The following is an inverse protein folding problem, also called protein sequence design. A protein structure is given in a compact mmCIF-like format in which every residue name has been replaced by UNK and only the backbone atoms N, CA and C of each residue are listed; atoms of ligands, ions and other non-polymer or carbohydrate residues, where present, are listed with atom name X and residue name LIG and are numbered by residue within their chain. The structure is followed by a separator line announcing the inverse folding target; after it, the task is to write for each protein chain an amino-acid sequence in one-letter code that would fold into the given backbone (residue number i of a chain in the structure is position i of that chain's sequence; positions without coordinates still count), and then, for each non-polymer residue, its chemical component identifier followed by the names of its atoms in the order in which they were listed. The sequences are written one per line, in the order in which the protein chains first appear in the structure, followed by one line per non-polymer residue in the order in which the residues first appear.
data_IF_039077321749
#
_entry.id   IF_039077321749
#
_cell.length_a   1.000
_cell.length_b   1.000
_cell.length_c   1.000
_cell.angle_alpha   90.00
_cell.angle_beta   90.00
_cell.angle_gamma   90.00
#
_symmetry.space_group_name_H-M   'P 1'
#
loop_
_entity.id
_entity.type
_entity.pdbx_description
1 polymer ?
#
# COMPACT_ATOMS: atom_id res chain seq x y z
N UNK A 1 2.84 10.50 26.93
CA UNK A 1 2.37 9.20 26.53
C UNK A 1 3.37 8.26 25.54
N UNK A 2 4.00 7.32 25.46
CA UNK A 2 4.94 6.13 24.76
C UNK A 2 3.37 5.56 24.04
N UNK A 3 3.72 5.57 22.74
CA UNK A 3 2.89 4.87 22.10
C UNK A 3 3.01 3.47 22.47
N UNK A 4 2.04 2.59 22.67
CA UNK A 4 2.36 0.69 23.22
C UNK A 4 2.63 0.53 21.30
N UNK A 5 3.17 -0.42 21.16
CA UNK A 5 3.68 -1.12 20.21
C UNK A 5 2.78 -2.09 20.30
N UNK A 6 1.52 -2.06 19.11
CA UNK A 6 0.53 -2.98 19.30
C UNK A 6 1.69 -4.18 18.76
N UNK A 7 1.47 -5.64 19.09
CA UNK A 7 2.10 -7.05 19.39
C UNK A 7 1.51 -6.96 17.61
N UNK A 8 2.72 -7.42 17.10
CA UNK A 8 2.35 -8.36 15.61
C UNK A 8 1.61 -9.52 16.09
N UNK A 9 0.60 -9.58 14.71
CA UNK A 9 -0.18 -10.59 14.46
C UNK A 9 0.78 -11.78 14.73
N UNK A 10 -0.02 -12.82 15.41
CA UNK A 10 0.46 -14.21 15.42
C UNK A 10 0.84 -15.01 14.20
N UNK A 11 1.92 -15.59 13.77
CA UNK A 11 2.36 -16.40 12.46
C UNK A 11 0.94 -17.43 11.80
N UNK A 12 0.85 -18.11 12.85
CA UNK A 12 -0.61 -18.78 12.28
C UNK A 12 -1.84 -18.63 11.60
N UNK A 13 -2.17 -17.16 11.45
CA UNK A 13 -3.02 -16.65 11.00
C UNK A 13 -3.08 -15.29 9.96
N UNK A 14 -1.74 -15.33 9.32
CA UNK A 14 -1.18 -13.87 8.48
C UNK A 14 -1.72 -14.85 7.35
N UNK A 15 -1.59 -13.83 6.10
CA UNK A 15 -2.70 -14.88 4.74
C UNK A 15 -1.23 -14.37 4.09
N UNK A 16 -0.90 -15.56 3.16
CA UNK A 16 -0.21 -15.57 2.16
C UNK A 16 -0.50 -14.70 1.18
N UNK A 17 0.13 -13.69 1.24
CA UNK A 17 0.00 -13.02 0.10
C UNK A 17 1.58 -12.56 -1.26
N UNK A 18 0.88 -12.98 -2.73
CA UNK A 18 1.45 -12.64 -3.29
C UNK A 18 1.94 -11.12 -3.92
N UNK A 19 0.54 -10.57 -3.98
CA UNK A 19 0.30 -9.01 -4.38
C UNK A 19 -0.77 -8.64 -3.38
N UNK A 20 -0.13 -6.72 -3.36
CA UNK A 20 -1.00 -5.93 -2.94
C UNK A 20 -1.09 -4.95 -3.89
N UNK A 21 -2.52 -4.36 -3.86
CA UNK A 21 -3.00 -3.78 -4.91
C UNK A 21 -3.80 -2.82 -4.57
N UNK A 22 -3.49 -1.39 -4.93
CA UNK A 22 -4.72 -0.37 -4.59
C UNK A 22 -5.23 0.00 -5.84
N UNK A 23 -7.08 0.43 -6.31
CA UNK A 23 -7.86 0.67 -6.97
C UNK A 23 -8.48 1.95 -6.26
N UNK A 24 -8.24 2.95 -7.85
CA UNK A 24 -9.02 3.92 -7.42
C UNK A 24 -10.77 4.16 -6.75
N UNK A 25 -11.00 4.93 -6.63
CA UNK A 25 -12.70 5.63 -7.22
C UNK A 25 -12.84 5.99 -8.39
N UNK A 26 -13.53 5.76 -9.02
CA UNK A 26 -13.73 6.55 -10.63
C UNK A 26 -13.46 7.52 -10.71
N UNK A 27 -12.28 7.97 -11.85
CA UNK A 27 -12.35 9.63 -11.89
C UNK A 27 -11.31 10.36 -11.01
N UNK A 28 -10.85 9.40 -9.72
CA UNK A 28 -9.78 9.79 -8.88
C UNK A 28 -8.20 9.30 -9.08
N UNK A 29 -7.36 10.31 -9.15
CA UNK A 29 -6.26 9.71 -9.40
C UNK A 29 -5.89 8.94 -8.14
N UNK A 30 -4.46 7.60 -8.52
CA UNK A 30 -4.00 7.22 -7.21
C UNK A 30 -3.24 8.29 -7.04
N UNK A 31 -2.44 8.47 -5.37
CA UNK A 31 -0.86 9.26 -5.24
C UNK A 31 -0.91 8.51 -3.91
N UNK A 32 0.28 7.73 -4.10
CA UNK A 32 0.88 7.17 -2.85
C UNK A 32 2.48 7.61 -2.67
N UNK A 33 2.80 8.29 -1.46
CA UNK A 33 4.02 8.02 -1.57
C UNK A 33 4.68 6.90 -1.00
N UNK A 34 4.40 6.16 -0.13
CA UNK A 34 4.92 4.64 -0.05
C UNK A 34 3.97 3.51 0.52
N UNK A 35 4.19 2.11 -0.02
CA UNK A 35 3.83 1.17 0.67
C UNK A 35 4.26 0.18 0.82
N UNK A 36 4.59 -0.43 2.28
CA UNK A 36 5.27 -1.31 3.28
C UNK A 36 4.10 -2.45 3.60
N UNK A 37 5.29 -3.49 3.18
CA UNK A 37 4.32 -4.79 2.66
C UNK A 37 5.21 -5.60 4.18
N UNK A 38 4.99 -6.05 5.61
CA UNK A 38 5.91 -6.39 6.42
C UNK A 38 5.40 -7.73 6.61
N UNK A 39 6.46 -8.64 6.78
CA UNK A 39 6.54 -10.06 6.89
C UNK A 39 6.17 -10.28 8.20
N UNK A 40 6.20 -11.85 8.44
CA UNK A 40 6.41 -12.29 10.30
C UNK A 40 7.64 -12.07 10.90
N UNK A 41 8.22 -11.37 10.45
CA UNK A 41 9.93 -11.14 10.99
C UNK A 41 9.76 -9.57 11.18
N UNK A 42 9.00 -9.10 10.62
CA UNK A 42 8.49 -7.49 10.64
C UNK A 42 9.76 -6.80 9.47
N UNK A 43 10.44 -7.63 8.66
CA UNK A 43 10.60 -7.01 6.81
C UNK A 43 9.73 -6.34 6.41
N UNK A 44 10.18 -5.44 5.86
CA UNK A 44 9.80 -4.75 4.56
C UNK A 44 9.88 -5.75 2.93
N UNK A 45 9.08 -6.17 3.21
CA UNK A 45 9.10 -7.23 1.56
C UNK A 45 8.80 -6.73 0.38
N UNK A 46 8.14 -5.18 0.73
CA UNK A 46 7.51 -4.53 -0.77
C UNK A 46 8.91 -3.94 -1.42
N UNK A 47 10.06 -3.25 -0.87
CA UNK A 47 10.82 -3.14 -1.34
C UNK A 47 12.11 -3.86 -2.75
N UNK A 48 11.78 -5.39 -2.22
CA UNK A 48 12.58 -6.70 -3.03
C UNK A 48 11.05 -6.78 -4.14
N UNK A 49 10.06 -6.28 -4.19
CA UNK A 49 8.93 -6.46 -5.21
C UNK A 49 8.95 -5.38 -6.09
N UNK A 50 8.12 -5.66 -7.50
CA UNK A 50 8.24 -5.09 -8.49
C UNK A 50 6.55 -4.39 -8.51
N UNK A 51 7.19 -2.92 -8.02
CA UNK A 51 5.62 -1.86 -8.45
C UNK A 51 5.18 -1.72 -9.16
N UNK A 52 4.01 -1.75 -9.80
CA UNK A 52 3.46 -1.18 -11.15
C UNK A 52 2.41 -0.38 -11.38
N UNK A 53 1.57 0.31 -12.10
CA UNK A 53 0.56 1.43 -11.96
C UNK A 53 -0.21 1.47 -13.44
N UNK A 54 -1.17 1.52 -13.57
CA UNK A 54 -2.24 1.38 -14.41
C UNK A 54 -2.00 2.21 -15.68
N UNK A 55 -0.99 3.44 -15.26
CA UNK A 55 -0.96 4.77 -16.39
C UNK A 55 0.32 5.77 -15.00
N UNK A 56 1.18 6.33 -15.74
CA UNK A 56 1.95 7.13 -15.04
C UNK A 56 1.50 8.80 -15.35
N UNK A 57 1.38 9.42 -14.40
CA UNK A 57 1.61 11.02 -14.50
C UNK A 57 2.91 11.41 -14.14
N UNK A 58 2.82 12.66 -14.21
CA UNK A 58 3.59 13.89 -13.78
C UNK A 58 5.17 13.43 -12.99
N UNK A 59 5.45 12.23 -13.84
CA UNK A 59 7.07 11.23 -13.53
C UNK A 59 6.58 10.73 -12.04
N UNK A 60 5.28 10.60 -12.04
CA UNK A 60 4.99 9.55 -10.54
C UNK A 60 5.38 8.12 -10.68
N UNK A 61 6.44 7.45 -10.89
CA UNK A 61 6.42 6.30 -10.69
C UNK A 61 6.11 5.31 -9.63
N UNK A 62 5.57 4.03 -10.39
CA UNK A 62 5.02 3.43 -9.26
C UNK A 62 6.55 2.87 -8.34
N UNK A 63 7.81 2.49 -8.63
CA UNK A 63 8.97 2.10 -8.21
C UNK A 63 8.99 3.10 -6.64
N UNK A 64 8.63 4.43 -7.03
CA UNK A 64 8.94 5.31 -5.81
C UNK A 64 8.55 4.85 -4.29
N UNK A 65 7.02 4.20 -5.06
CA UNK A 65 5.57 3.76 -3.43
C UNK A 65 6.76 2.76 -2.85
N UNK A 66 7.68 1.87 -3.37
CA UNK A 66 8.42 1.01 -2.36
C UNK A 66 9.83 0.99 -2.48
N UNK A 67 10.40 2.49 -2.49
CA UNK A 67 11.64 2.90 -2.09
C UNK A 67 12.01 2.91 -0.44
N UNK A 68 11.59 2.51 0.32
CA UNK A 68 11.51 3.15 1.68
C UNK A 68 11.56 4.51 2.19
N UNK A 69 11.29 5.34 1.16
CA UNK A 69 11.29 7.10 1.45
C UNK A 69 9.85 7.12 2.26
N UNK A 70 9.59 7.44 3.53
CA UNK A 70 8.65 7.93 4.14
C UNK A 70 8.49 9.51 4.44
N UNK A 71 9.99 10.71 3.68
CA UNK A 71 10.01 11.71 4.67
C UNK A 71 9.15 12.62 3.61
N UNK A 72 8.17 13.02 4.66
CA UNK A 72 7.34 14.54 4.30
C UNK A 72 7.83 15.62 3.24
N UNK A 73 9.05 16.15 3.65
CA UNK A 73 9.76 16.94 3.27
C UNK A 73 10.67 16.70 2.07
N UNK A 74 10.36 15.21 1.39
CA UNK A 74 11.27 15.08 0.10
C UNK A 74 10.56 15.67 -0.93
N UNK A 75 11.27 16.07 -1.51
CA UNK A 75 10.76 16.75 -3.01
C UNK A 75 10.27 15.53 -4.35
N UNK A 76 9.36 16.45 -4.80
CA UNK A 76 9.12 15.81 -6.15
C UNK A 76 10.15 15.37 -7.52
N UNK A 77 10.09 14.17 -8.04
CA UNK A 77 9.06 13.10 -7.68
C UNK A 77 9.53 12.08 -6.35
N UNK A 78 8.42 11.71 -5.67
CA UNK A 78 8.80 11.07 -4.56
C UNK A 78 7.14 9.92 -4.01
N UNK A 79 6.39 10.32 -5.12
CA UNK A 79 5.45 9.48 -5.19
C UNK A 79 5.37 8.16 -6.50
N UNK A 80 4.33 7.28 -6.38
CA UNK A 80 3.68 6.43 -7.55
C UNK A 80 2.26 7.68 -7.69
N UNK A 81 1.95 8.08 -8.84
CA UNK A 81 1.00 8.91 -9.58
C UNK A 81 0.72 8.46 -10.60
N UNK A 82 -0.81 8.02 -10.99
CA UNK A 82 -1.82 7.82 -11.56
C UNK A 82 -2.34 9.17 -12.72
N UNK A 83 -2.83 9.04 -13.94
CA UNK A 83 -3.68 9.90 -14.58
C UNK A 83 -5.14 9.89 -13.80
N UNK A 84 -5.92 10.52 -14.42
CA UNK A 84 -7.01 10.13 -13.79
C UNK A 84 -8.09 9.88 -14.55
N UNK A 85 -8.23 8.74 -14.43
CA UNK A 85 -9.18 7.87 -15.05
C UNK A 85 -10.22 6.73 -14.37
N UNK A 86 -10.88 6.28 -14.88
CA UNK A 86 -12.06 5.32 -14.52
C UNK A 86 -11.80 4.10 -13.52
N UNK A 87 -10.95 3.38 -13.97
CA UNK A 87 -10.25 2.22 -13.89
C UNK A 87 -8.47 1.99 -13.50
N UNK A 88 -8.44 3.47 -12.59
CA UNK A 88 -6.86 3.73 -11.89
C UNK A 88 -6.67 2.18 -10.81
N UNK A 89 -5.43 1.65 -10.85
CA UNK A 89 -4.69 0.89 -10.15
C UNK A 89 -3.34 0.88 -10.21
N UNK A 90 -2.90 0.57 -8.51
CA UNK A 90 -0.99 0.37 -8.52
C UNK A 90 -1.00 -0.80 -7.58
N UNK A 91 0.24 -1.36 -8.09
CA UNK A 91 0.03 -2.71 -7.58
C UNK A 91 2.11 -3.03 -7.03
N UNK A 92 2.07 -3.69 -6.24
CA UNK A 92 3.27 -4.68 -6.23
C UNK A 92 3.01 -6.09 -5.88
N UNK A 93 4.14 -6.32 -6.69
CA UNK A 93 3.82 -8.30 -7.09
C UNK A 93 5.25 -8.65 -5.83
N UNK A 94 4.92 -9.30 -4.92
CA UNK A 94 5.94 -9.62 -3.82
C UNK A 94 7.03 -10.97 -4.83
N UNK A 95 8.41 -10.90 -4.82
CA UNK A 95 8.95 -11.92 -5.11
C UNK A 95 8.62 -13.55 -4.89
N UNK A 96 7.58 -13.94 -3.62
CA UNK A 96 7.08 -15.32 -3.41
C UNK A 96 6.05 -15.00 -2.33
N UNK A 97 5.18 -15.65 -2.40
CA UNK A 97 3.49 -15.66 -1.79
C UNK A 97 4.57 -15.57 -0.51
N UNK A 98 3.88 -14.56 0.67
CA UNK A 98 4.87 -14.42 2.13
C UNK A 98 3.51 -14.29 2.80
N UNK A 99 3.96 -14.37 4.10
CA UNK A 99 3.07 -14.41 4.85
C UNK A 99 3.40 -13.00 5.94
N UNK A 100 2.11 -12.04 5.21
CA UNK A 100 2.43 -10.67 5.37
C UNK A 100 1.58 -10.56 6.83
N UNK A 101 1.91 -9.84 8.03
CA UNK A 101 1.48 -9.37 9.35
C UNK A 101 0.40 -8.05 9.32
N UNK A 102 1.20 -7.05 8.50
CA UNK A 102 0.92 -5.43 8.28
C UNK A 102 0.97 -4.88 6.82
N UNK A 103 0.40 -4.00 6.48
CA UNK A 103 1.03 -2.81 5.08
C UNK A 103 0.45 -1.88 5.65
N UNK A 104 1.55 -1.26 5.89
CA UNK A 104 1.44 0.48 5.48
C UNK A 104 1.23 1.26 4.19
N UNK A 105 0.12 2.48 4.30
CA UNK A 105 0.12 3.18 3.24
C UNK A 105 0.03 4.34 3.48
N UNK A 106 1.27 4.91 3.31
CA UNK A 106 1.66 6.22 3.16
C UNK A 106 1.25 7.61 1.66
N UNK A 107 0.03 8.01 2.23
CA UNK A 107 -0.48 8.73 1.53
C UNK A 107 0.66 10.15 1.25
N UNK A 108 -0.07 10.96 0.52
CA UNK A 108 1.50 12.07 0.10
C UNK A 108 0.56 13.13 1.52
N UNK A 109 2.10 14.07 1.47
CA UNK A 109 2.31 14.54 2.52
C UNK A 109 2.09 16.33 2.97
N UNK A 110 2.03 16.91 1.74
CA UNK A 110 2.14 18.13 1.61
C UNK A 110 0.74 18.67 0.63
N UNK A 111 -0.02 17.94 0.11
CA UNK A 111 -1.56 18.60 -0.34
C UNK A 111 -2.22 17.05 -0.63
N UNK A 112 -3.43 16.84 -0.79
CA UNK A 112 -4.14 16.60 -2.30
C UNK A 112 -4.78 14.99 -1.53
N UNK A 113 -4.54 15.01 -0.11
CA UNK A 113 -4.94 14.37 0.32
C UNK A 113 -6.14 13.09 0.24
N UNK A 114 -7.00 14.21 -0.06
CA UNK A 114 -8.44 13.67 -0.71
C UNK A 114 -8.49 12.28 -1.65
N UNK A 115 -7.30 12.69 -2.66
CA UNK A 115 -7.41 11.76 -3.98
C UNK A 115 -7.39 10.08 -3.52
N UNK A 116 -6.94 10.02 -1.96
CA UNK A 116 -6.82 8.25 -1.71
C UNK A 116 -8.02 7.99 -1.30
N UNK A 117 -8.48 8.83 -0.78
CA UNK A 117 -10.18 8.98 0.07
C UNK A 117 -11.14 8.05 -0.24
N UNK A 118 -11.42 6.44 -0.41
CA UNK A 118 -12.54 5.63 -1.08
C UNK A 118 -11.70 4.96 -1.56
N UNK A 119 -10.36 4.83 -2.24
CA UNK A 119 -9.68 3.89 -2.65
C UNK A 119 -9.78 2.58 -2.26
N UNK A 120 -9.62 1.94 -2.62
CA UNK A 120 -9.89 0.07 -1.95
C UNK A 120 -7.95 -0.67 -2.41
N UNK A 121 -7.64 -0.58 -1.19
CA UNK A 121 -6.27 -1.74 -0.69
C UNK A 121 -6.89 -3.01 -0.65
N UNK A 122 -6.22 -3.87 -1.54
CA UNK A 122 -6.80 -5.24 -1.84
C UNK A 122 -4.98 -6.39 -1.38
N UNK A 123 -5.47 -6.87 -0.50
CA UNK A 123 -4.86 -8.48 -0.15
C UNK A 123 -5.23 -9.38 -1.57
N UNK A 124 -4.22 -10.03 -2.27
CA UNK A 124 -4.37 -10.97 -3.30
C UNK A 124 -2.97 -12.18 -3.21
N UNK A 125 -3.61 -13.30 -3.32
CA UNK A 125 -2.95 -14.59 -3.40
C UNK A 125 -1.96 -14.66 -4.68
N UNK A 126 -1.32 -15.88 -4.85
CA UNK A 126 -0.72 -16.26 -6.04
C UNK A 126 -1.81 -16.45 -6.74
N UNK A 127 -2.83 -16.56 -6.82
CA UNK A 127 -4.45 -16.87 -7.69
C UNK A 127 -4.83 -15.98 -7.98
N UNK A 128 -4.40 -14.55 -7.67
CA UNK A 128 -4.95 -13.33 -7.65
C UNK A 128 -6.80 -13.02 -6.92
N UNK A 129 -6.40 -13.91 -5.81
CA UNK A 129 -7.90 -14.10 -5.11
C UNK A 129 -7.75 -13.13 -3.85
N UNK A 130 -8.44 -12.09 -4.25
CA UNK A 130 -8.41 -11.28 -2.87
C UNK A 130 -8.82 -12.26 -1.26
N UNK A 131 -7.92 -11.72 -0.68
CA UNK A 131 -7.66 -12.15 0.84
C UNK A 131 -8.41 -11.26 1.86
N UNK A 132 -8.45 -9.96 1.39
CA UNK A 132 -9.00 -9.10 2.19
C UNK A 132 -8.81 -8.10 1.39
N UNK A 133 -9.43 -6.99 1.79
CA UNK A 133 -9.93 -5.97 1.23
C UNK A 133 -10.56 -4.52 2.02
N UNK A 134 -9.51 -3.39 2.20
CA UNK A 134 -9.81 -2.17 3.31
C UNK A 134 -9.86 -1.15 2.07
N UNK A 135 -10.99 0.09 2.77
CA UNK A 135 -11.00 0.75 2.65
C UNK A 135 -10.03 2.48 2.99
N UNK A 136 -9.22 3.01 1.90
CA UNK A 136 -8.21 3.83 2.43
C UNK A 136 -8.97 4.89 2.61
N UNK A 137 -8.55 5.66 3.57
CA UNK A 137 -9.15 7.47 3.92
C UNK A 137 -8.06 8.28 3.21
N UNK A 138 -8.18 9.42 3.58
CA UNK A 138 -7.34 10.74 3.10
C UNK A 138 -5.70 10.54 4.24
N UNK A 139 -5.87 9.80 5.24
CA UNK A 139 -4.86 10.37 6.45
C UNK A 139 -3.63 9.57 5.49
N UNK A 140 -2.83 10.32 6.00
CA UNK A 140 -0.96 10.54 5.83
C UNK A 140 -0.51 9.18 6.08
N UNK A 141 -0.80 8.13 6.99
CA UNK A 141 -0.14 6.82 7.10
C UNK A 141 -1.51 6.28 7.90
N UNK A 142 -1.86 4.90 7.14
CA UNK A 142 -3.05 4.01 7.35
C UNK A 142 -2.33 2.30 7.04
N UNK A 143 -2.58 1.91 8.71
CA UNK A 143 -2.08 0.47 8.92
C UNK A 143 -3.11 -0.40 9.08
N UNK A 144 -2.88 -1.51 8.09
CA UNK A 144 -3.90 -2.51 8.19
C UNK A 144 -3.53 -3.69 8.34
N UNK A 145 -3.80 -4.00 9.59
CA UNK A 145 -3.63 -5.69 10.01
C UNK A 145 -4.46 -6.73 9.64
N UNK A 146 -4.52 -7.88 9.97
CA UNK A 146 -5.86 -8.90 10.01
C UNK A 146 -6.11 -9.06 11.21
N UNK A 147 -7.26 -8.07 11.59
CA UNK A 147 -8.07 -8.12 12.24
C UNK A 147 -8.91 -9.78 12.12
N UNK A 148 -9.08 -10.10 13.27
CA UNK A 148 -9.75 -11.48 14.00
C UNK A 148 -10.57 -10.78 15.17
N UNK A 149 -12.29 -10.64 14.88
CA UNK A 149 -12.98 -10.62 15.60
C UNK A 149 -12.64 -12.30 16.50
N UNK A 150 -12.20 -11.94 17.81
CA UNK A 150 -12.74 -13.02 18.79
C UNK A 150 -14.19 -13.98 19.02
#
# INVERSE_FOLDING_TARGET
QAAAAEAAPSPDHSPSIKTVRVKNCPGKPLHMQQVQVFDVAGSNVATIGTASQSTTGWDGDASRTIDGDTNPDAKWPNAGHTQSGPNEFWQVELPAPTLVTRIVVFNRADCCQDRLEGACLQALDDLGRVLAEFTLSGDRSQTFCWLRWE
#
